data_IF_227861841298
#
_entry.id   IF_227861841298
#
_cell.length_a   1.000
_cell.length_b   1.000
_cell.length_c   1.000
_cell.angle_alpha   90.00
_cell.angle_beta   90.00
_cell.angle_gamma   90.00
#
_symmetry.space_group_name_H-M   'P 1'
#
loop_
_entity.id
_entity.type
_entity.pdbx_description
1 polymer ?
#
# COMPACT_ATOMS: atom_id res chain seq x y z
N UNK A 1 7.38 -14.59 -11.22
CA UNK A 1 8.01 -14.65 -9.86
C UNK A 1 6.39 -15.65 -8.95
N UNK A 2 6.94 -16.04 -7.71
CA UNK A 2 6.33 -17.00 -7.17
C UNK A 2 5.58 -16.27 -5.61
N UNK A 3 4.57 -16.69 -5.07
CA UNK A 3 4.21 -15.73 -3.60
C UNK A 3 5.03 -15.68 -2.99
N UNK A 4 6.10 -16.75 -2.37
CA UNK A 4 7.17 -16.21 -1.78
C UNK A 4 8.11 -15.42 -1.60
N UNK A 5 8.36 -14.85 -3.19
CA UNK A 5 9.13 -13.98 -3.40
C UNK A 5 8.35 -12.59 -3.47
N UNK A 6 6.76 -12.86 -3.57
CA UNK A 6 6.30 -11.59 -3.44
C UNK A 6 6.53 -11.16 -1.92
N UNK A 7 6.14 -12.16 -1.10
CA UNK A 7 5.77 -11.51 0.52
C UNK A 7 7.43 -11.46 0.92
N UNK A 8 8.52 -11.49 0.20
CA UNK A 8 10.02 -11.24 0.61
C UNK A 8 10.26 -9.61 0.48
N UNK A 9 9.53 -9.34 -1.18
CA UNK A 9 9.94 -8.08 -1.42
C UNK A 9 9.02 -7.55 -0.90
N UNK A 10 8.14 -7.84 -0.12
CA UNK A 10 7.34 -7.03 1.06
C UNK A 10 7.51 -6.85 2.31
N UNK A 11 8.63 -7.65 2.76
CA UNK A 11 8.84 -7.22 4.29
C UNK A 11 9.31 -6.74 4.68
N UNK A 12 9.43 -4.96 3.73
CA UNK A 12 10.15 -3.28 4.79
C UNK A 12 8.68 -2.75 4.94
N UNK A 13 7.56 -3.23 4.49
CA UNK A 13 6.34 -2.60 4.92
C UNK A 13 5.52 -3.81 6.05
N UNK A 14 5.63 -5.03 5.47
CA UNK A 14 4.87 -6.09 6.94
C UNK A 14 5.80 -5.95 7.91
N UNK A 15 6.41 -5.54 8.59
CA UNK A 15 7.23 -5.11 9.38
C UNK A 15 6.78 -3.72 10.06
N UNK A 16 5.47 -3.32 9.44
CA UNK A 16 5.59 -2.14 9.70
C UNK A 16 3.25 -2.79 10.61
N UNK A 17 3.78 -2.50 11.80
CA UNK A 17 2.36 -2.65 12.98
C UNK A 17 1.18 -1.26 13.27
N UNK A 18 -0.12 -1.48 13.18
CA UNK A 18 -1.11 -0.53 12.99
C UNK A 18 -1.24 -0.93 14.95
N UNK A 19 -1.28 0.09 15.51
CA UNK A 19 -1.93 -0.23 16.99
C UNK A 19 -2.78 0.88 17.60
N UNK A 20 -3.91 0.50 17.91
CA UNK A 20 -5.02 1.43 18.36
C UNK A 20 -4.44 1.45 20.30
N UNK A 21 -4.76 3.06 20.46
CA UNK A 21 -4.30 3.16 21.64
C UNK A 21 -5.28 4.16 22.55
N UNK A 22 -5.68 3.84 23.97
CA UNK A 22 -6.79 4.45 24.42
C UNK A 22 -5.76 5.74 25.42
N UNK A 23 -6.04 6.51 25.57
CA UNK A 23 -5.11 7.62 26.27
C UNK A 23 -5.78 7.31 27.90
N UNK A 24 -5.09 7.19 28.75
CA UNK A 24 -5.34 7.33 29.91
C UNK A 24 -4.03 8.29 30.85
N UNK A 25 -4.61 8.02 32.21
CA UNK A 25 -3.45 9.60 33.12
C UNK A 25 -2.56 9.03 33.42
N UNK A 26 -2.19 7.52 32.95
CA UNK A 26 -0.64 7.13 32.94
C UNK A 26 0.25 7.45 31.84
N UNK A 27 -0.65 7.85 30.71
CA UNK A 27 0.01 7.92 29.41
C UNK A 27 1.19 9.67 29.44
N UNK A 28 2.26 9.05 28.96
CA UNK A 28 3.12 10.19 28.34
C UNK A 28 3.82 10.41 27.37
N UNK A 29 4.19 11.53 26.73
CA UNK A 29 5.46 11.88 25.59
C UNK A 29 6.35 12.36 26.56
N UNK A 30 7.72 11.70 26.72
CA UNK A 30 8.88 12.06 26.96
C UNK A 30 10.06 12.71 25.99
N UNK A 31 10.70 13.35 26.63
CA UNK A 31 11.51 14.32 25.75
C UNK A 31 12.83 14.21 26.15
N UNK A 32 13.83 13.59 25.64
CA UNK A 32 15.29 13.35 26.42
C UNK A 32 15.96 13.87 25.45
N UNK A 33 17.35 14.48 25.33
CA UNK A 33 18.04 15.22 24.77
C UNK A 33 18.45 14.46 23.31
N UNK A 34 18.38 13.02 23.56
CA UNK A 34 18.44 11.63 22.33
C UNK A 34 17.11 11.31 21.45
N UNK A 35 16.22 11.63 21.87
CA UNK A 35 14.86 10.57 21.63
C UNK A 35 13.79 11.47 22.46
N UNK A 36 12.90 11.39 21.06
CA UNK A 36 11.31 11.19 21.94
C UNK A 36 10.55 10.04 21.90
N UNK A 37 10.16 9.67 23.21
CA UNK A 37 9.29 8.47 23.37
C UNK A 37 7.76 8.83 24.14
N UNK A 38 6.79 7.71 23.51
CA UNK A 38 5.65 7.83 24.34
C UNK A 38 5.76 6.29 25.21
N UNK A 39 5.06 6.68 26.19
CA UNK A 39 4.58 5.86 27.46
C UNK A 39 3.21 5.23 27.65
N UNK A 40 2.76 4.41 27.28
CA UNK A 40 1.65 3.73 26.84
C UNK A 40 1.22 3.91 28.81
N UNK A 41 -0.21 4.28 29.03
CA UNK A 41 -0.37 4.55 30.42
C UNK A 41 -0.67 3.13 30.83
N UNK A 42 -0.62 1.96 30.02
CA UNK A 42 -0.86 0.08 30.55
C UNK A 42 0.16 -0.04 31.12
N UNK A 43 1.13 0.34 31.79
CA UNK A 43 2.53 -0.13 31.97
C UNK A 43 2.94 -0.90 30.84
N UNK A 44 3.19 0.00 29.15
CA UNK A 44 4.14 -1.01 28.44
C UNK A 44 5.02 0.23 28.34
N UNK A 45 6.20 -1.01 27.85
CA UNK A 45 7.47 -0.21 27.67
C UNK A 45 7.47 1.07 26.71
N UNK A 46 8.58 2.04 26.87
CA UNK A 46 8.38 3.15 26.34
C UNK A 46 8.70 2.88 24.51
N UNK A 47 7.98 3.52 24.08
CA UNK A 47 7.88 3.55 22.32
C UNK A 47 8.53 4.88 21.97
N UNK A 48 9.75 4.30 20.95
CA UNK A 48 10.61 5.44 20.92
C UNK A 48 9.99 5.89 20.04
N UNK A 49 10.15 7.52 19.25
CA UNK A 49 9.64 8.24 18.38
C UNK A 49 10.73 8.02 16.99
N UNK A 50 10.84 8.37 15.75
CA UNK A 50 11.04 8.68 14.33
C UNK A 50 10.94 10.36 14.20
N UNK A 51 12.13 10.90 13.85
CA UNK A 51 11.84 12.61 13.49
C UNK A 51 10.29 12.48 12.97
N UNK A 52 9.30 11.79 12.15
CA UNK A 52 8.22 11.81 11.09
C UNK A 52 7.73 11.12 11.97
N UNK A 53 7.58 10.48 13.38
CA UNK A 53 6.74 10.16 14.34
C UNK A 53 6.70 11.03 14.98
N UNK A 54 7.33 12.51 15.48
CA UNK A 54 7.34 13.41 16.32
C UNK A 54 6.38 14.59 15.39
N UNK A 55 6.43 14.33 14.05
CA UNK A 55 6.17 15.88 13.60
C UNK A 55 4.92 15.40 12.81
N UNK A 56 4.58 13.95 13.37
CA UNK A 56 3.12 13.37 12.78
C UNK A 56 2.30 13.40 14.31
N UNK A 57 2.61 13.42 15.55
CA UNK A 57 2.05 13.53 16.92
C UNK A 57 1.41 14.91 16.79
N UNK A 58 2.31 16.30 16.44
CA UNK A 58 2.63 17.23 16.77
C UNK A 58 1.50 17.96 15.83
N UNK A 59 1.47 17.38 14.63
CA UNK A 59 0.13 17.64 13.42
C UNK A 59 -1.32 17.01 13.98
N UNK A 60 -1.17 15.49 14.65
CA UNK A 60 -2.48 14.71 14.91
C UNK A 60 -2.92 15.67 15.93
N UNK A 61 -2.04 15.90 17.15
CA UNK A 61 -2.76 17.16 18.06
C UNK A 61 -2.71 18.29 18.03
N UNK A 62 -2.89 18.92 16.66
CA UNK A 62 -2.96 19.93 16.69
C UNK A 62 -1.92 21.13 16.82
N UNK A 63 -0.88 20.70 17.15
CA UNK A 63 0.68 21.77 17.50
C UNK A 63 1.05 21.80 16.08
N UNK A 64 1.48 22.91 15.07
CA UNK A 64 2.03 23.31 13.91
C UNK A 64 3.81 23.23 14.35
N UNK A 65 4.25 22.73 13.47
CA UNK A 65 5.46 22.36 13.66
C UNK A 65 6.51 23.44 13.80
N UNK A 66 6.43 24.37 13.07
CA UNK A 66 7.11 25.44 13.32
C UNK A 66 6.79 25.94 14.66
N UNK A 67 6.14 25.50 15.22
CA UNK A 67 5.59 26.10 17.22
C UNK A 67 6.30 25.19 17.49
N UNK A 68 6.11 23.61 17.36
CA UNK A 68 6.58 22.11 18.07
C UNK A 68 8.25 22.09 18.32
N UNK A 69 9.04 22.34 16.93
CA UNK A 69 10.15 22.65 17.17
C UNK A 69 10.93 23.37 17.47
N UNK A 70 10.18 24.47 18.32
CA UNK A 70 10.98 25.77 19.21
C UNK A 70 10.48 25.73 20.72
N UNK A 71 10.09 24.55 20.82
CA UNK A 71 9.55 24.63 22.20
C UNK A 71 10.62 24.26 23.11
N UNK A 72 11.05 24.06 24.18
CA UNK A 72 11.89 23.44 25.27
C UNK A 72 11.57 22.05 25.41
N UNK A 73 12.45 21.01 25.16
CA UNK A 73 11.67 19.44 25.22
C UNK A 73 10.66 18.99 26.16
N UNK A 74 10.73 19.76 27.78
CA UNK A 74 9.97 19.34 28.30
C UNK A 74 8.50 19.84 28.50
N UNK A 75 8.58 21.52 27.57
CA UNK A 75 7.12 21.49 27.81
C UNK A 75 6.41 21.24 26.34
N UNK A 76 7.78 20.78 25.31
CA UNK A 76 6.64 19.86 24.35
C UNK A 76 6.35 18.63 24.91
N UNK A 77 6.71 17.74 25.66
CA UNK A 77 6.45 17.00 26.07
C UNK A 77 5.17 17.05 26.96
N UNK A 78 5.18 17.88 27.97
CA UNK A 78 3.70 18.16 28.32
C UNK A 78 2.85 18.36 27.83
N UNK A 79 2.58 19.38 26.67
CA UNK A 79 1.57 20.32 25.51
C UNK A 79 1.07 19.00 24.89
N UNK A 80 2.17 18.24 24.30
CA UNK A 80 1.87 17.21 23.73
C UNK A 80 1.35 15.94 24.67
N UNK A 81 1.24 15.29 25.84
CA UNK A 81 0.70 14.51 26.39
C UNK A 81 -0.43 15.43 26.34
N UNK A 82 -0.50 16.57 27.03
CA UNK A 82 -2.32 16.86 27.50
C UNK A 82 -3.19 17.04 26.36
N UNK A 83 -2.27 17.99 25.18
CA UNK A 83 -3.39 17.41 23.78
C UNK A 83 -3.58 16.25 23.36
N UNK A 84 -2.67 15.11 23.15
CA UNK A 84 -3.00 13.86 23.11
C UNK A 84 -4.12 13.54 23.65
N UNK A 85 -4.40 13.78 25.27
CA UNK A 85 -5.49 13.19 26.28
C UNK A 85 -6.91 13.82 25.76
N UNK A 86 -6.56 14.94 25.24
CA UNK A 86 -8.02 15.50 24.65
C UNK A 86 -8.56 14.64 23.62
N UNK A 87 -8.00 14.04 22.68
CA UNK A 87 -7.70 12.74 21.65
C UNK A 87 -8.66 11.42 22.05
N UNK A 88 -8.73 11.46 23.45
CA UNK A 88 -9.05 9.68 23.77
C UNK A 88 -8.59 8.48 23.47
N UNK A 89 -8.70 8.23 22.14
CA UNK A 89 -8.21 7.48 20.97
C UNK A 89 -7.40 7.80 19.16
N UNK A 90 -6.45 6.86 19.63
CA UNK A 90 -5.34 7.52 18.60
C UNK A 90 -4.27 6.00 18.05
N UNK A 91 -4.76 5.90 16.99
CA UNK A 91 -4.06 5.13 16.42
C UNK A 91 -1.95 5.28 16.18
N UNK A 92 -1.53 4.08 16.69
CA UNK A 92 0.37 4.55 16.18
C UNK A 92 0.67 3.72 15.28
N UNK A 93 1.53 3.73 14.49
CA UNK A 93 2.36 3.10 13.31
C UNK A 93 4.08 3.27 13.74
N UNK A 94 3.69 1.91 14.19
CA UNK A 94 5.34 1.40 14.58
C UNK A 94 5.83 0.58 13.65
N UNK A 95 6.95 1.01 13.18
CA UNK A 95 7.93 0.49 12.31
C UNK A 95 9.14 -0.36 12.98
N UNK A 96 9.70 -1.50 12.90
CA UNK A 96 10.95 -1.74 13.26
C UNK A 96 11.45 -1.24 14.90
N UNK A 97 10.03 -1.39 15.61
CA UNK A 97 10.00 -1.00 16.96
C UNK A 97 9.71 0.67 17.33
N UNK A 98 9.92 1.19 16.20
CA UNK A 98 9.51 3.02 16.82
C UNK A 98 8.25 3.48 15.94
N UNK A 99 7.79 4.38 16.83
CA UNK A 99 6.85 4.78 16.11
C UNK A 99 6.99 5.79 14.99
N UNK A 100 6.72 5.76 13.83
CA UNK A 100 6.66 6.68 12.88
C UNK A 100 5.50 7.20 12.22
N UNK A 101 4.27 7.27 12.40
CA UNK A 101 3.48 7.86 12.48
C UNK A 101 2.17 7.99 13.44
N UNK A 102 1.52 9.01 14.06
CA UNK A 102 -0.18 9.03 14.96
C UNK A 102 -1.08 9.55 14.39
N UNK A 103 -2.55 8.41 14.62
CA UNK A 103 -3.43 9.12 13.39
C UNK A 103 -4.30 8.65 14.00
N UNK A 104 -5.78 8.98 13.34
CA UNK A 104 -6.70 8.18 14.07
C UNK A 104 -7.63 6.76 14.10
N UNK A 105 -7.86 6.20 14.77
CA UNK A 105 -7.92 4.59 15.26
C UNK A 105 -8.40 3.74 13.88
N UNK A 106 -9.45 4.82 12.88
CA UNK A 106 -10.12 4.25 11.57
C UNK A 106 -9.38 4.53 10.51
N UNK A 107 -7.76 5.34 10.58
CA UNK A 107 -7.46 5.96 9.29
C UNK A 107 -6.47 4.36 8.81
N UNK A 108 -5.66 3.83 9.85
CA UNK A 108 -5.44 2.73 9.22
C UNK A 108 -5.75 1.35 9.73
N UNK A 109 -5.88 0.49 8.56
CA UNK A 109 -6.29 -0.53 9.10
C UNK A 109 -5.03 -2.12 8.84
N UNK A 110 -5.04 -2.46 9.45
CA UNK A 110 -3.72 -4.09 8.80
C UNK A 110 -4.44 -5.20 7.94
N UNK A 111 -4.62 -5.50 6.76
CA UNK A 111 -4.79 -6.09 5.54
C UNK A 111 -3.79 -7.27 6.01
N UNK A 112 -4.23 -8.48 6.04
CA UNK A 112 -3.20 -9.84 5.70
C UNK A 112 -2.44 -9.80 4.59
N UNK A 113 -1.38 -10.07 4.29
CA UNK A 113 -0.87 -9.73 2.61
C UNK A 113 -1.16 -11.39 2.60
N UNK A 114 -0.94 -12.40 2.86
CA UNK A 114 -1.25 -13.70 2.44
C UNK A 114 -2.79 -13.95 2.40
N UNK A 115 -3.44 -13.43 3.03
CA UNK A 115 -5.16 -13.08 2.69
C UNK A 115 -5.56 -12.46 1.39
N UNK A 116 -4.69 -11.17 0.98
CA UNK A 116 -4.86 -10.56 -0.18
C UNK A 116 -4.29 -11.33 -1.66
N UNK A 117 -2.89 -12.25 -0.91
CA UNK A 117 -2.40 -13.02 -1.96
C UNK A 117 -3.18 -14.21 -2.50
N UNK A 118 -3.45 -14.89 -1.19
CA UNK A 118 -4.16 -16.00 -1.60
C UNK A 118 -5.78 -15.83 -2.54
N UNK A 119 -6.27 -14.44 -2.41
CA UNK A 119 -7.89 -13.81 -2.76
C UNK A 119 -7.09 -14.09 -4.66
N UNK A 120 -6.02 -12.94 -4.81
CA UNK A 120 -5.76 -13.23 -5.92
C UNK A 120 -5.74 -14.36 -6.44
N UNK A 121 -4.53 -15.17 -6.20
CA UNK A 121 -4.64 -16.97 -6.66
C UNK A 121 -5.68 -17.51 -6.93
N UNK A 122 -6.74 -17.38 -5.70
CA UNK A 122 -8.05 -18.17 -5.97
C UNK A 122 -8.86 -17.50 -7.27
N UNK A 123 -8.71 -16.01 -7.75
CA UNK A 123 -9.37 -15.23 -8.58
C UNK A 123 -8.93 -15.73 -9.87
N UNK A 124 -7.80 -15.51 -10.06
CA UNK A 124 -7.19 -15.75 -11.46
C UNK A 124 -6.45 -17.21 -11.52
N UNK A 125 -6.82 -18.04 -12.34
CA UNK A 125 -5.95 -19.18 -12.88
C UNK A 125 -4.95 -18.95 -13.84
N UNK A 126 -3.79 -20.28 -12.99
CA UNK A 126 -2.51 -19.75 -13.67
C UNK A 126 -1.67 -18.38 -13.64
N UNK A 127 -1.71 -17.95 -12.99
CA UNK A 127 -1.51 -16.73 -12.64
C UNK A 127 -0.10 -16.66 -12.44
N UNK A 128 0.84 -15.63 -12.68
CA UNK A 128 2.56 -15.76 -12.82
C UNK A 128 2.38 -14.23 -12.08
N UNK A 129 3.34 -13.88 -11.12
CA UNK A 129 3.15 -12.57 -10.69
C UNK A 129 4.48 -11.72 -11.04
N UNK A 130 4.23 -10.74 -12.20
CA UNK A 130 5.26 -10.28 -12.88
C UNK A 130 6.07 -8.93 -12.45
N UNK A 131 5.73 -8.45 -11.62
CA UNK A 131 6.25 -7.11 -11.21
C UNK A 131 5.72 -7.25 -9.39
N UNK A 132 6.28 -6.63 -8.51
CA UNK A 132 6.05 -6.01 -7.28
C UNK A 132 6.65 -4.76 -7.30
N UNK A 133 6.15 -4.13 -7.06
CA UNK A 133 6.40 -2.26 -6.91
C UNK A 133 5.97 -1.84 -5.10
N UNK A 134 6.85 -1.32 -4.53
CA UNK A 134 6.63 -0.79 -2.93
C UNK A 134 6.35 0.58 -3.60
N UNK A 135 5.51 1.31 -3.58
CA UNK A 135 5.43 2.65 -3.60
C UNK A 135 5.55 3.69 -2.28
N UNK A 136 5.10 5.09 -1.96
CA UNK A 136 4.80 5.94 -1.01
C UNK A 136 3.85 5.54 -0.79
N UNK A 137 3.81 5.80 0.82
CA UNK A 137 2.82 5.91 1.62
C UNK A 137 2.56 4.12 2.06
N UNK A 138 3.18 3.02 1.60
CA UNK A 138 3.00 1.74 1.91
C UNK A 138 2.21 1.08 1.00
N UNK A 139 1.90 1.80 -0.38
CA UNK A 139 1.01 0.83 -1.16
C UNK A 139 1.85 -0.50 -1.96
N UNK A 140 1.64 -1.34 -1.94
CA UNK A 140 1.95 -2.49 -3.06
C UNK A 140 1.44 -2.22 -4.31
N UNK A 141 1.96 -2.43 -5.29
CA UNK A 141 1.75 -2.57 -6.71
C UNK A 141 1.86 -4.13 -7.07
N UNK A 142 1.45 -4.84 -7.59
CA UNK A 142 1.46 -6.34 -8.08
C UNK A 142 0.96 -6.02 -9.19
N UNK A 143 1.62 -6.43 -10.28
CA UNK A 143 1.26 -6.55 -11.80
C UNK A 143 1.25 -8.23 -12.08
N UNK A 144 0.19 -8.58 -12.37
CA UNK A 144 -0.10 -10.38 -12.54
C UNK A 144 -0.45 -10.34 -14.15
N UNK A 145 0.10 -11.65 -14.22
CA UNK A 145 0.24 -12.08 -15.98
C UNK A 145 -0.69 -13.00 -15.79
N UNK A 146 -1.70 -13.86 -16.69
CA UNK A 146 -2.08 -14.71 -17.03
C UNK A 146 -1.27 -15.65 -17.79
N UNK A 147 -1.88 -17.06 -18.05
CA UNK A 147 -1.41 -17.63 -18.79
C UNK A 147 -1.32 -17.68 -20.31
N UNK A 148 -2.90 -16.80 -20.81
CA UNK A 148 -3.27 -16.48 -22.65
C UNK A 148 -2.37 -16.00 -22.67
N UNK A 149 -1.64 -16.02 -24.10
CA UNK A 149 -1.29 -15.14 -24.95
C UNK A 149 -1.63 -15.23 -25.93
N UNK A 150 -1.79 -13.96 -26.83
CA UNK A 150 -2.50 -13.88 -28.05
C UNK A 150 -1.63 -13.21 -29.19
N UNK A 151 -0.95 -13.79 -30.47
CA UNK A 151 -0.39 -13.07 -31.40
C UNK A 151 -0.96 -11.97 -31.72
N UNK A 152 -0.52 -10.63 -32.32
CA UNK A 152 -0.93 -9.95 -33.06
C UNK A 152 -0.65 -10.23 -34.70
N UNK A 153 -1.79 -10.00 -35.71
CA UNK A 153 -1.60 -10.10 -37.01
C UNK A 153 -0.42 -9.55 -37.39
N UNK A 154 0.35 -8.19 -37.08
CA UNK A 154 1.45 -8.15 -37.66
C UNK A 154 2.57 -7.65 -36.65
N UNK A 155 2.52 -7.96 -35.74
CA UNK A 155 3.65 -8.19 -34.27
C UNK A 155 3.54 -8.85 -33.38
N UNK A 156 4.09 -8.39 -32.09
CA UNK A 156 4.55 -9.38 -30.46
C UNK A 156 3.67 -9.83 -30.14
N UNK A 157 3.49 -11.07 -29.31
CA UNK A 157 2.45 -11.30 -28.75
C UNK A 157 1.99 -10.26 -27.26
N UNK A 158 0.79 -10.19 -27.20
CA UNK A 158 0.10 -9.84 -26.12
C UNK A 158 -0.76 -10.78 -25.11
N UNK A 159 -0.60 -9.70 -23.79
CA UNK A 159 -0.42 -10.98 -22.72
C UNK A 159 -1.26 -10.09 -21.90
N UNK A 160 -2.50 -10.93 -21.42
CA UNK A 160 -3.30 -10.20 -20.33
C UNK A 160 -2.61 -10.16 -19.18
N UNK A 161 -3.17 -8.98 -17.98
CA UNK A 161 -2.81 -8.85 -17.21
C UNK A 161 -3.70 -8.10 -15.99
N UNK A 162 -3.37 -8.32 -15.15
CA UNK A 162 -3.95 -7.40 -13.38
C UNK A 162 -3.03 -6.56 -12.98
N UNK A 163 -3.20 -5.44 -12.25
CA UNK A 163 -2.52 -4.48 -11.80
C UNK A 163 -3.49 -4.65 -10.80
N UNK A 164 -3.01 -4.95 -9.17
CA UNK A 164 -3.54 -5.24 -8.78
C UNK A 164 -2.84 -4.06 -7.15
N UNK A 165 -3.29 -2.85 -6.44
CA UNK A 165 -2.51 -2.23 -5.85
C UNK A 165 -3.56 -1.83 -4.44
N UNK A 166 -2.85 -2.57 -3.31
CA UNK A 166 -3.51 -1.94 -2.11
C UNK A 166 -1.94 -1.69 -0.99
N UNK A 167 -2.55 -1.03 0.21
CA UNK A 167 -2.14 -0.71 1.16
C UNK A 167 -2.06 -2.05 2.49
N UNK A 168 -1.11 -2.85 2.65
CA UNK A 168 -1.28 -3.63 4.38
C UNK A 168 -1.53 -3.36 5.52
N UNK A 169 -1.54 -1.36 5.57
CA UNK A 169 -2.62 -1.06 6.79
C UNK A 169 -3.20 0.23 6.45
N UNK A 170 -3.92 -0.35 5.19
CA UNK A 170 -4.98 0.60 4.70
C UNK A 170 -5.12 1.76 3.79
N UNK A 171 -3.73 2.35 4.14
CA UNK A 171 -3.57 3.71 3.75
C UNK A 171 -4.02 4.56 2.08
N UNK A 172 -4.53 3.54 1.19
CA UNK A 172 -5.48 3.08 -0.23
C UNK A 172 -6.73 2.32 -0.15
N UNK A 173 -7.40 2.37 -1.02
CA UNK A 173 -8.40 1.39 -0.61
C UNK A 173 -7.70 -0.15 -1.93
N UNK A 174 -7.95 -0.78 -1.83
CA UNK A 174 -7.60 -2.27 -3.08
C UNK A 174 -7.97 -2.08 -4.14
N UNK A 175 -7.22 -1.31 -5.14
CA UNK A 175 -7.87 -1.24 -6.35
C UNK A 175 -7.50 -2.13 -7.51
N UNK A 176 -8.52 -2.25 -8.54
CA UNK A 176 -7.67 -3.77 -9.67
C UNK A 176 -8.02 -3.35 -11.14
N UNK A 177 -6.95 -2.85 -11.45
CA UNK A 177 -6.94 -2.40 -13.38
C UNK A 177 -6.65 -3.57 -13.77
N UNK A 178 -7.00 -3.95 -14.87
CA UNK A 178 -6.36 -4.66 -16.13
C UNK A 178 -5.96 -4.28 -17.14
N UNK A 179 -4.57 -4.72 -17.66
CA UNK A 179 -4.03 -4.12 -18.35
C UNK A 179 -3.53 -5.02 -19.71
N UNK A 180 -2.85 -5.00 -20.75
CA UNK A 180 -2.48 -5.83 -21.22
C UNK A 180 -1.06 -5.71 -21.80
N UNK A 181 -0.39 -6.72 -22.15
CA UNK A 181 1.35 -6.71 -21.70
C UNK A 181 1.66 -6.94 -23.17
N UNK A 182 2.34 -6.58 -23.74
CA UNK A 182 2.71 -6.28 -24.94
C UNK A 182 4.47 -7.37 -24.90
N UNK A 183 4.99 -8.24 -25.46
CA UNK A 183 6.07 -8.89 -25.15
C UNK A 183 6.64 -9.05 -26.54
N UNK A 184 7.43 -7.91 -26.40
CA UNK A 184 8.29 -7.41 -27.84
C UNK A 184 9.33 -8.28 -27.77
N UNK A 185 9.65 -8.94 -29.16
CA UNK A 185 10.59 -10.09 -29.26
C UNK A 185 11.42 -9.02 -30.48
N UNK A 186 11.01 -8.60 -31.16
CA UNK A 186 11.38 -7.66 -32.45
C UNK A 186 11.76 -6.10 -32.19
N UNK A 187 12.51 -5.62 -32.71
CA UNK A 187 13.42 -4.15 -32.30
C UNK A 187 12.51 -3.15 -32.97
N UNK A 188 11.38 -3.42 -33.11
CA UNK A 188 10.37 -2.30 -33.72
C UNK A 188 10.02 -1.38 -32.76
N UNK A 189 10.31 0.01 -33.31
CA UNK A 189 9.71 0.80 -32.38
C UNK A 189 8.43 1.44 -32.45
N UNK A 190 7.56 1.46 -31.06
CA UNK A 190 5.73 1.46 -30.91
C UNK A 190 5.20 2.24 -31.05
N UNK A 191 4.09 2.47 -31.81
CA UNK A 191 3.07 2.95 -32.05
C UNK A 191 1.59 2.58 -31.47
N UNK A 192 1.04 3.30 -31.01
CA UNK A 192 -0.57 3.34 -30.01
C UNK A 192 -1.74 2.48 -30.85
N UNK A 193 -1.27 2.50 -32.32
CA UNK A 193 -1.92 1.66 -33.21
C UNK A 193 -2.28 0.44 -33.28
N UNK A 194 -0.99 -0.26 -32.43
CA UNK A 194 -0.77 -1.51 -32.53
C UNK A 194 -1.72 -2.31 -31.47
N UNK A 195 -2.55 -1.46 -31.01
CA UNK A 195 -3.85 -2.31 -29.67
C UNK A 195 -4.86 -2.08 -30.34
N UNK A 196 -5.09 -1.23 -31.69
CA UNK A 196 -6.04 -1.82 -32.84
C UNK A 196 -6.35 -2.80 -33.46
N UNK A 197 -4.65 -3.63 -33.53
CA UNK A 197 -4.86 -5.06 -34.36
C UNK A 197 -4.88 -6.46 -33.88
N UNK A 198 -5.14 -5.82 -32.03
CA UNK A 198 -5.96 -7.25 -31.29
C UNK A 198 -7.32 -7.11 -31.89
N UNK A 199 -7.32 -8.43 -33.18
CA UNK A 199 -8.74 -9.12 -33.15
C UNK A 199 -9.39 -10.21 -32.09
N UNK A 200 -9.72 -10.13 -31.50
CA UNK A 200 -10.33 -11.21 -30.31
C UNK A 200 -11.38 -10.95 -30.12
N UNK A 201 -12.99 -11.33 -30.95
CA UNK A 201 -14.20 -11.36 -31.24
C UNK A 201 -14.73 -10.86 -32.44
N UNK A 202 -15.42 -12.40 -32.85
CA UNK A 202 -16.09 -11.90 -34.36
C UNK A 202 -17.43 -11.71 -33.93
N UNK A 203 -17.45 -10.48 -34.13
CA UNK A 203 -18.65 -9.79 -34.58
C UNK A 203 -19.03 -8.42 -33.83
N UNK A 204 -19.03 -7.42 -34.56
CA UNK A 204 -20.14 -6.35 -34.00
C UNK A 204 -19.96 -5.44 -33.07
N UNK A 205 -18.99 -3.92 -33.79
CA UNK A 205 -19.99 -2.31 -33.54
C UNK A 205 -19.71 -2.56 -31.35
N UNK A 206 -18.60 -2.68 -31.17
CA UNK A 206 -18.43 -1.67 -29.71
C UNK A 206 -17.09 -0.97 -30.13
N UNK A 207 -16.99 -0.01 -29.61
CA UNK A 207 -16.06 0.72 -29.78
C UNK A 207 -14.34 0.45 -29.28
N UNK A 208 -13.16 0.94 -29.89
CA UNK A 208 -12.46 0.43 -29.67
C UNK A 208 -11.40 0.64 -28.26
N UNK A 209 -11.67 -0.98 -27.32
CA UNK A 209 -11.49 -0.89 -26.49
C UNK A 209 -11.52 -2.08 -25.69
N UNK A 210 -13.04 -1.69 -25.81
CA UNK A 210 -14.15 -2.27 -25.15
C UNK A 210 -13.51 -4.36 -25.37
N UNK A 211 -13.21 -4.51 -26.68
CA UNK A 211 -12.98 -5.66 -27.21
C UNK A 211 -12.26 -6.56 -26.02
N UNK A 212 -10.99 -5.61 -25.69
CA UNK A 212 -9.87 -6.08 -25.13
C UNK A 212 -10.39 -6.44 -23.87
N UNK A 213 -11.22 -5.29 -23.00
CA UNK A 213 -12.03 -5.56 -21.97
C UNK A 213 -12.58 -6.69 -21.64
N UNK A 214 -13.61 -7.12 -22.78
CA UNK A 214 -14.05 -7.99 -22.55
C UNK A 214 -13.71 -9.45 -22.88
N UNK A 215 -12.56 -9.55 -23.65
CA UNK A 215 -11.06 -10.71 -23.84
C UNK A 215 -10.94 -10.84 -22.35
N UNK A 216 -10.55 -9.85 -21.69
CA UNK A 216 -9.89 -9.52 -20.17
C UNK A 216 -10.55 -10.50 -19.55
N UNK A 217 -11.74 -9.65 -19.54
CA UNK A 217 -13.15 -10.61 -18.41
C UNK A 217 -13.32 -12.16 -18.72
N UNK A 218 -13.08 -12.75 -20.01
CA UNK A 218 -13.33 -13.91 -20.30
C UNK A 218 -12.10 -14.30 -20.13
N UNK A 219 -11.27 -13.86 -20.63
CA UNK A 219 -9.32 -14.81 -19.78
C UNK A 219 -9.49 -15.15 -17.91
N UNK A 220 -10.19 -14.22 -17.42
CA UNK A 220 -10.21 -13.94 -16.32
C UNK A 220 -11.27 -14.91 -15.53
N UNK A 221 -12.36 -15.13 -16.31
CA UNK A 221 -13.25 -15.44 -16.14
C UNK A 221 -13.61 -17.27 -15.90
N UNK A 222 -13.05 -17.69 -17.61
CA UNK A 222 -13.29 -18.85 -17.97
C UNK A 222 -11.67 -19.61 -17.87
N UNK A 223 -10.98 -19.01 -17.19
CA UNK A 223 -9.24 -20.17 -16.78
C UNK A 223 -9.86 -20.56 -15.67
#
# INVERSE_FOLDING_TARGET
>A
MNKVEVLERMEPILNTQVRTMEHNPRTRVTVTPEMVTLRPGGGQHHLEMTTGGVQSLANFVGLPWNLAAKLRPETFGTVATELLGRQNRYALMIKEGAITAVVKPTEFHSLNPNRVLNAIEGGIRGIEYHRVLLLDNFVVSLELIGERREPVVAGDLMQAGAQVSFSPIGTVDPIVQSYALRLVCTNGMTNNTILREFHYGGGGGGGDGDDIWQWFRRSSREA
#
